data_IF_433179056061
#
_entry.id   IF_433179056061
#
_cell.length_a   1.000
_cell.length_b   1.000
_cell.length_c   1.000
_cell.angle_alpha   90.00
_cell.angle_beta   90.00
_cell.angle_gamma   90.00
#
_symmetry.space_group_name_H-M   'P 1'
#
loop_
_entity.id
_entity.type
_entity.pdbx_description
1 polymer ?
#
# COMPACT_ATOMS: atom_id res chain seq x y z
N UNK A 1 -33.44 -8.65 13.90
CA UNK A 1 -32.35 -8.35 14.27
C UNK A 1 -31.54 -9.15 13.80
N UNK A 2 -30.88 -8.69 12.83
CA UNK A 2 -29.77 -9.27 12.36
C UNK A 2 -28.79 -8.25 11.61
N UNK A 3 -27.35 -8.71 12.50
CA UNK A 3 -26.62 -7.28 12.21
C UNK A 3 -25.47 -7.57 11.32
N UNK A 4 -25.06 -6.80 10.67
CA UNK A 4 -24.30 -6.58 10.21
C UNK A 4 -23.07 -7.51 9.46
N UNK A 5 -23.45 -8.19 8.12
CA UNK A 5 -22.39 -8.72 7.12
C UNK A 5 -21.71 -8.04 6.18
N UNK A 6 -21.76 -6.69 6.28
CA UNK A 6 -20.79 -5.68 5.33
C UNK A 6 -19.60 -5.40 5.72
N UNK A 7 -19.30 -5.43 6.83
CA UNK A 7 -18.07 -4.91 7.05
C UNK A 7 -16.66 -5.60 7.76
N UNK A 8 -16.86 -6.85 7.29
CA UNK A 8 -15.98 -7.72 7.45
C UNK A 8 -14.88 -7.77 6.59
N UNK A 9 -15.40 -8.01 5.17
CA UNK A 9 -14.13 -8.15 4.47
C UNK A 9 -13.24 -7.22 3.79
N UNK A 10 -13.29 -6.02 4.53
CA UNK A 10 -12.09 -5.13 4.22
C UNK A 10 -10.99 -5.04 5.26
N UNK A 11 -11.32 -5.88 6.10
CA UNK A 11 -10.34 -5.65 7.59
C UNK A 11 -9.41 -6.90 7.34
N UNK A 12 -9.67 -8.05 6.07
CA UNK A 12 -9.24 -9.45 6.40
C UNK A 12 -7.74 -9.47 5.82
N UNK A 13 -7.72 -8.56 4.17
CA UNK A 13 -6.51 -8.40 3.78
C UNK A 13 -5.54 -7.32 4.56
N UNK A 14 -5.65 -6.20 5.12
CA UNK A 14 -4.68 -5.75 6.10
C UNK A 14 -4.61 -6.67 7.23
N UNK A 15 -5.69 -7.21 7.87
CA UNK A 15 -5.21 -8.88 9.22
C UNK A 15 -4.51 -9.64 8.65
N UNK A 16 -4.82 -10.24 7.41
CA UNK A 16 -3.72 -10.74 6.50
C UNK A 16 -2.64 -10.45 6.31
N UNK A 17 -2.03 -9.23 6.07
CA UNK A 17 -0.57 -8.04 6.65
C UNK A 17 -0.12 -8.52 7.68
N UNK A 18 -0.77 -8.16 8.38
CA UNK A 18 -0.74 -8.73 10.05
C UNK A 18 0.07 -9.53 10.99
N UNK A 19 -0.87 -10.91 10.28
CA UNK A 19 -0.84 -12.18 10.52
C UNK A 19 0.41 -12.96 9.77
N UNK A 20 0.31 -11.96 8.63
CA UNK A 20 1.74 -12.63 7.62
C UNK A 20 3.27 -12.04 7.91
N UNK A 21 2.51 -11.03 8.71
CA UNK A 21 3.98 -10.01 9.62
C UNK A 21 4.62 -9.85 10.69
N UNK A 22 4.29 -11.30 11.34
CA UNK A 22 4.73 -11.74 13.28
C UNK A 22 4.36 -11.01 14.21
N UNK A 23 3.42 -11.49 15.00
CA UNK A 23 2.74 -10.85 16.01
C UNK A 23 2.88 -12.16 17.30
N UNK A 24 4.02 -12.84 17.50
CA UNK A 24 3.88 -13.81 18.47
C UNK A 24 4.05 -13.15 20.37
N UNK A 25 2.80 -13.27 20.46
CA UNK A 25 2.44 -12.51 21.61
C UNK A 25 2.68 -13.44 23.27
N UNK A 26 2.94 -14.88 22.91
CA UNK A 26 3.17 -16.13 24.00
C UNK A 26 3.57 -17.31 23.09
N UNK A 27 4.66 -17.76 24.04
CA UNK A 27 5.18 -19.06 23.53
C UNK A 27 4.49 -20.04 23.53
N UNK A 28 4.01 -20.69 22.73
CA UNK A 28 3.23 -22.42 22.75
C UNK A 28 3.72 -22.75 21.45
N UNK A 29 4.33 -23.54 20.58
CA UNK A 29 4.18 -24.32 19.82
C UNK A 29 2.96 -25.16 18.95
N UNK A 30 2.78 -25.14 17.89
CA UNK A 30 2.65 -25.93 17.07
C UNK A 30 2.63 -26.08 15.20
N UNK A 31 3.41 -26.21 14.57
CA UNK A 31 3.80 -25.71 13.20
C UNK A 31 2.40 -25.91 11.91
N UNK A 32 1.68 -25.22 11.52
CA UNK A 32 1.02 -25.76 10.65
C UNK A 32 1.83 -25.74 9.64
N UNK A 33 2.34 -26.53 8.85
CA UNK A 33 3.42 -26.84 7.99
C UNK A 33 2.63 -26.54 6.41
N UNK A 34 2.53 -25.15 5.94
CA UNK A 34 1.24 -24.94 5.17
C UNK A 34 2.49 -25.30 3.81
N UNK A 35 1.88 -26.40 3.14
CA UNK A 35 2.07 -26.71 1.64
C UNK A 35 2.11 -25.63 0.53
N UNK A 36 3.23 -24.44 -0.06
CA UNK A 36 3.08 -23.58 -0.78
C UNK A 36 4.25 -23.81 -1.83
N UNK A 37 3.76 -23.74 -3.40
CA UNK A 37 4.43 -23.90 -4.18
C UNK A 37 5.81 -23.36 -4.54
N UNK A 38 7.26 -24.16 -5.15
CA UNK A 38 7.88 -23.68 -5.04
C UNK A 38 8.37 -22.16 -5.55
N UNK A 39 7.41 -21.47 -6.43
CA UNK A 39 7.58 -20.42 -7.07
C UNK A 39 7.48 -19.39 -6.09
N UNK A 40 6.71 -19.47 -4.89
CA UNK A 40 6.76 -18.61 -3.98
C UNK A 40 7.53 -18.31 -3.14
N UNK A 41 8.42 -20.05 -3.21
CA UNK A 41 9.51 -20.28 -2.15
C UNK A 41 11.14 -19.71 -2.73
N UNK A 42 11.03 -18.32 -3.21
CA UNK A 42 12.18 -17.18 -3.48
C UNK A 42 12.43 -16.65 -1.97
N UNK A 43 12.92 -18.03 -1.61
CA UNK A 43 14.26 -17.53 -0.51
C UNK A 43 14.40 -16.57 -0.20
N UNK A 44 13.87 -15.47 0.78
CA UNK A 44 15.00 -14.78 1.83
C UNK A 44 14.60 -15.72 3.08
N UNK A 45 15.44 -16.86 3.52
CA UNK A 45 15.40 -17.42 4.53
C UNK A 45 16.57 -17.05 5.37
N UNK A 46 16.52 -15.42 5.55
CA UNK A 46 17.04 -14.35 6.44
C UNK A 46 15.38 -13.93 6.74
N UNK A 47 14.95 -14.27 8.74
CA UNK A 47 14.85 -12.82 8.31
C UNK A 47 14.73 -11.75 8.84
N UNK A 48 14.42 -11.07 8.28
CA UNK A 48 14.65 -9.86 7.66
C UNK A 48 15.39 -9.11 8.84
N UNK A 49 16.93 -9.08 9.19
CA UNK A 49 17.94 -8.56 9.96
C UNK A 49 16.57 -7.70 10.79
N UNK A 50 17.12 -7.75 12.48
CA UNK A 50 15.62 -7.41 13.77
C UNK A 50 15.89 -5.99 13.05
N UNK A 51 17.28 -5.39 13.07
CA UNK A 51 17.01 -3.89 11.73
C UNK A 51 16.09 -3.55 11.16
N UNK A 52 15.63 -4.32 10.27
CA UNK A 52 14.68 -4.04 9.08
C UNK A 52 13.17 -3.93 9.85
N UNK A 53 13.21 -4.77 11.23
CA UNK A 53 11.65 -4.56 11.97
C UNK A 53 12.06 -3.43 12.64
N UNK A 54 13.04 -2.41 13.21
CA UNK A 54 13.31 -1.77 13.87
C UNK A 54 12.46 -0.23 14.00
N UNK A 55 11.60 -0.24 12.97
CA UNK A 55 10.68 0.61 12.61
C UNK A 55 9.04 0.23 12.79
N UNK A 56 8.55 -0.16 13.82
CA UNK A 56 7.04 -0.50 13.92
C UNK A 56 5.97 0.83 13.28
N UNK A 57 6.16 1.50 13.00
CA UNK A 57 5.91 2.52 12.16
C UNK A 57 5.64 2.25 11.02
N UNK A 58 6.31 1.68 10.20
CA UNK A 58 6.94 1.55 8.86
C UNK A 58 5.02 0.31 8.52
N UNK A 59 5.19 -0.60 9.00
CA UNK A 59 4.26 -1.24 9.09
C UNK A 59 2.76 -0.88 9.45
N UNK A 60 2.71 0.21 10.34
CA UNK A 60 1.14 0.81 10.46
C UNK A 60 0.95 1.96 9.77
N UNK A 61 2.41 2.19 8.90
CA UNK A 61 1.79 3.19 7.74
C UNK A 61 1.39 2.91 6.68
N UNK A 62 1.73 1.62 6.01
CA UNK A 62 1.35 0.90 5.05
C UNK A 62 0.07 0.41 5.32
N UNK A 63 -0.01 0.03 6.16
CA UNK A 63 -1.32 -0.41 7.03
C UNK A 63 -2.27 0.41 7.01
N UNK A 64 -2.32 1.31 7.14
CA UNK A 64 -3.26 2.74 7.25
C UNK A 64 -3.17 3.63 5.94
N UNK A 65 -2.50 3.69 5.08
CA UNK A 65 -2.67 3.38 3.56
C UNK A 65 -4.21 2.51 3.05
N UNK A 66 -3.25 1.62 2.71
CA UNK A 66 -4.09 0.42 2.50
C UNK A 66 -5.71 0.27 3.55
N UNK A 67 -5.80 0.42 4.42
CA UNK A 67 -6.98 0.70 4.85
C UNK A 67 -7.16 2.07 4.46
N UNK A 68 -7.00 2.78 4.85
CA UNK A 68 -8.21 4.07 4.14
C UNK A 68 -8.14 4.24 2.67
N UNK A 69 -7.56 3.65 1.81
CA UNK A 69 -7.77 3.22 0.27
C UNK A 69 -8.94 2.32 0.27
N UNK A 70 -9.21 1.62 1.27
CA UNK A 70 -10.31 0.75 0.88
C UNK A 70 -11.75 1.22 0.79
N UNK A 71 -12.12 2.44 1.69
CA UNK A 71 -13.26 3.13 2.03
C UNK A 71 -13.70 4.05 0.44
N UNK A 72 -12.72 4.73 -0.15
CA UNK A 72 -13.16 5.33 -1.43
C UNK A 72 -13.09 4.34 -2.23
N UNK A 73 -12.69 3.33 -2.27
CA UNK A 73 -12.55 2.07 -3.25
C UNK A 73 -14.23 1.59 -3.15
N UNK A 74 -14.36 0.74 -1.77
CA UNK A 74 -15.62 0.09 -1.94
C UNK A 74 -16.71 0.96 -1.62
N UNK A 75 -16.87 2.35 -1.23
CA UNK A 75 -17.90 3.22 -1.25
C UNK A 75 -18.30 3.38 -2.35
N UNK A 76 -17.37 3.66 -3.45
CA UNK A 76 -18.00 4.24 -4.50
C UNK A 76 -18.34 3.23 -5.31
N UNK A 77 -17.36 1.68 -5.58
CA UNK A 77 -18.31 0.63 -5.93
C UNK A 77 -20.35 0.16 -5.50
N UNK A 78 -20.11 -0.17 -4.39
CA UNK A 78 -21.41 -0.18 -3.41
C UNK A 78 -22.94 0.94 -3.66
N UNK A 79 -21.93 2.14 -4.10
CA UNK A 79 -23.00 3.22 -4.49
C UNK A 79 -23.57 2.23 -6.03
N UNK A 80 -22.87 1.90 -7.16
CA UNK A 80 -22.90 1.84 -8.26
C UNK A 80 -23.72 0.46 -8.29
N UNK A 81 -23.20 -0.52 -7.63
CA UNK A 81 -24.53 -1.79 -7.54
C UNK A 81 -25.65 -1.63 -6.60
N UNK A 82 -25.53 -0.42 -6.16
CA UNK A 82 -27.27 0.11 -5.13
C UNK A 82 -28.54 -0.61 -5.30
N UNK A 83 -28.45 -0.49 -6.80
CA UNK A 83 -30.04 -1.54 -7.19
C UNK A 83 -29.97 -2.49 -7.09
N UNK A 84 -28.82 -3.36 -7.31
CA UNK A 84 -28.87 -4.80 -6.93
C UNK A 84 -28.82 -5.43 -5.41
N UNK A 85 -28.19 -4.62 -5.03
CA UNK A 85 -28.39 -4.76 -3.27
C UNK A 85 -29.65 -4.88 -2.94
N UNK A 86 -30.39 -3.88 -3.00
CA UNK A 86 -31.77 -3.84 -2.76
C UNK A 86 -32.60 -4.45 -3.20
N UNK A 87 -32.58 -4.86 -4.43
CA UNK A 87 -32.89 -6.69 -5.10
C UNK A 87 -32.78 -7.38 -4.64
N UNK A 88 -31.95 -7.29 -3.91
CA UNK A 88 -30.90 -9.13 -2.97
C UNK A 88 -31.80 -9.03 -1.60
N UNK A 89 -32.47 -7.92 -1.10
CA UNK A 89 -32.32 -7.16 0.28
C UNK A 89 -31.91 -6.82 1.04
N UNK A 90 -30.37 -6.46 0.39
CA UNK A 90 -29.29 -6.58 1.42
C UNK A 90 -29.48 -5.04 1.99
N UNK A 91 -29.06 -4.68 3.59
CA UNK A 91 -29.07 -3.26 3.91
C UNK A 91 -27.89 -2.47 3.87
N UNK A 92 -27.21 -2.04 2.52
CA UNK A 92 -26.09 -1.41 2.34
C UNK A 92 -26.03 0.05 2.95
N UNK A 93 -24.86 0.48 3.51
CA UNK A 93 -24.77 1.87 3.57
C UNK A 93 -25.16 2.80 2.20
N UNK A 94 -24.92 2.24 1.00
CA UNK A 94 -25.12 3.03 0.10
C UNK A 94 -26.92 2.69 -0.70
N UNK A 95 -27.77 1.62 0.13
CA UNK A 95 -28.55 1.82 -0.10
C UNK A 95 -29.76 2.66 0.96
N UNK A 96 -29.28 2.58 2.07
CA UNK A 96 -29.96 2.98 3.24
C UNK A 96 -29.92 4.47 3.24
N UNK A 97 -28.34 5.05 3.20
CA UNK A 97 -28.06 6.46 3.18
C UNK A 97 -27.34 6.78 2.31
N UNK A 98 -27.08 6.43 1.04
CA UNK A 98 -26.16 6.71 0.17
C UNK A 98 -25.30 8.01 0.28
N UNK A 99 -26.03 9.85 1.16
CA UNK A 99 -24.85 10.73 1.74
C UNK A 99 -23.93 10.45 2.62
N UNK A 100 -24.53 9.94 3.15
CA UNK A 100 -23.23 9.22 4.41
C UNK A 100 -22.25 8.04 4.36
N UNK A 101 -22.49 6.96 2.93
CA UNK A 101 -21.86 6.42 2.21
C UNK A 101 -20.57 7.05 1.38
N UNK A 102 -21.26 8.23 0.76
CA UNK A 102 -20.22 9.49 0.13
C UNK A 102 -19.04 9.75 0.98
N UNK A 103 -19.91 10.89 2.55
CA UNK A 103 -19.07 11.44 3.28
C UNK A 103 -17.82 10.06 4.14
N UNK A 104 -18.28 9.00 4.12
CA UNK A 104 -17.34 8.15 4.66
C UNK A 104 -16.16 7.87 3.71
N UNK A 105 -16.42 8.18 2.43
CA UNK A 105 -15.72 8.07 1.32
C UNK A 105 -14.73 9.22 1.57
N UNK A 106 -15.56 10.37 1.86
CA UNK A 106 -14.92 11.80 1.67
C UNK A 106 -13.76 11.88 3.01
N UNK A 107 -14.46 11.17 4.35
CA UNK A 107 -13.49 11.49 5.41
C UNK A 107 -11.92 10.67 5.29
N UNK A 108 -12.29 9.20 4.55
CA UNK A 108 -10.92 8.46 4.17
C UNK A 108 -10.05 9.12 3.25
N UNK A 109 -10.89 9.52 2.12
CA UNK A 109 -9.79 10.40 1.51
C UNK A 109 -9.05 11.58 1.58
N UNK A 110 -9.87 12.07 2.55
CA UNK A 110 -9.08 13.44 3.69
C UNK A 110 -8.18 12.90 4.82
N UNK A 111 -8.01 11.73 5.05
CA UNK A 111 -7.25 10.81 6.14
C UNK A 111 -5.91 10.59 5.28
N UNK A 112 -6.06 10.00 4.36
CA UNK A 112 -4.87 9.48 3.01
C UNK A 112 -3.73 10.45 3.42
N UNK A 113 -4.42 12.10 3.04
CA UNK A 113 -3.71 13.24 3.03
C UNK A 113 -2.34 13.23 3.87
N UNK A 114 -2.81 13.55 5.37
CA UNK A 114 -1.57 13.86 6.40
C UNK A 114 -1.09 12.21 6.44
N UNK A 115 -1.68 11.23 6.36
CA UNK A 115 -1.08 9.40 6.61
C UNK A 115 0.32 9.19 5.37
N UNK A 116 -0.21 10.16 4.21
CA UNK A 116 1.28 9.94 3.08
C UNK A 116 2.05 11.05 3.22
N UNK A 117 1.50 12.28 3.41
CA UNK A 117 2.65 13.67 3.58
C UNK A 117 3.02 13.31 4.96
N UNK A 118 2.45 13.35 5.96
CA UNK A 118 3.43 12.97 7.67
C UNK A 118 3.70 11.59 7.97
N UNK A 119 2.59 10.51 7.86
CA UNK A 119 3.12 8.95 9.01
C UNK A 119 4.37 8.25 8.07
N UNK A 120 4.04 8.06 6.50
CA UNK A 120 4.90 8.00 5.28
C UNK A 120 6.62 8.48 5.61
N UNK A 121 7.02 9.55 5.71
CA UNK A 121 7.92 10.21 5.79
C UNK A 121 8.66 10.03 7.39
N UNK A 122 7.90 9.90 8.04
CA UNK A 122 8.14 9.80 9.39
C UNK A 122 8.48 8.79 9.86
N UNK A 123 7.92 7.19 9.20
CA UNK A 123 7.85 5.64 9.20
C UNK A 123 9.98 5.88 8.74
N UNK A 124 10.58 6.37 8.18
CA UNK A 124 11.59 6.45 7.41
C UNK A 124 11.46 5.78 6.13
N UNK A 125 10.26 5.36 5.77
CA UNK A 125 9.95 4.35 4.52
C UNK A 125 10.54 4.94 3.35
N UNK A 126 10.34 6.96 3.41
CA UNK A 126 10.48 7.67 2.35
C UNK A 126 11.34 8.66 2.79
N UNK A 127 11.52 9.34 1.66
CA UNK A 127 12.45 11.00 1.37
C UNK A 127 11.43 12.01 1.85
N UNK A 128 11.92 13.03 2.47
CA UNK A 128 10.60 14.27 2.45
C UNK A 128 10.07 14.68 0.67
N UNK A 129 10.90 14.09 0.04
CA UNK A 129 10.15 14.34 -1.08
C UNK A 129 9.13 14.02 -1.92
N UNK A 130 9.22 12.40 -0.85
CA UNK A 130 7.37 11.74 -1.12
C UNK A 130 6.52 12.59 -0.61
N UNK A 131 6.92 13.20 0.35
CA UNK A 131 5.41 14.24 0.65
C UNK A 131 4.48 15.42 0.20
N UNK A 132 5.86 15.71 -0.86
CA UNK A 132 5.34 16.75 -2.20
C UNK A 132 4.73 16.42 -3.44
N UNK A 133 5.36 15.28 -3.63
CA UNK A 133 5.49 14.26 -4.90
C UNK A 133 3.46 13.43 -4.94
N UNK A 134 3.42 13.17 -3.28
CA UNK A 134 2.19 12.54 -2.73
C UNK A 134 0.83 13.46 -2.80
N UNK A 135 1.16 14.16 -2.61
CA UNK A 135 0.55 15.52 -2.73
C UNK A 135 -0.74 15.84 -3.82
N UNK A 136 0.56 15.78 -4.98
CA UNK A 136 -0.71 15.88 -6.42
C UNK A 136 -1.59 14.33 -6.70
N UNK A 137 -1.19 13.41 -6.30
CA UNK A 137 -2.50 12.13 -5.86
C UNK A 137 -3.15 12.15 -5.07
N UNK A 138 -3.11 12.70 -3.99
CA UNK A 138 -4.13 12.96 -2.86
C UNK A 138 -5.10 14.01 -3.18
N UNK A 139 -4.50 14.68 -3.61
CA UNK A 139 -5.53 16.32 -3.80
C UNK A 139 -6.58 16.03 -5.18
N UNK A 140 -5.98 14.95 -6.05
CA UNK A 140 -6.92 14.37 -7.00
C UNK A 140 -7.85 13.38 -6.42
N UNK A 141 -7.34 12.53 -5.76
CA UNK A 141 -8.40 11.95 -5.13
C UNK A 141 -9.48 12.61 -4.36
N UNK A 142 -9.04 13.59 -3.54
CA UNK A 142 -10.02 14.41 -2.29
C UNK A 142 -10.87 14.90 -3.09
N UNK A 143 -10.10 15.83 -4.55
CA UNK A 143 -11.06 16.36 -4.84
C UNK A 143 -12.30 15.18 -5.90
N UNK A 144 -12.34 14.15 -5.59
CA UNK A 144 -12.25 13.68 -6.81
C UNK A 144 -14.11 12.97 -5.55
N UNK A 145 -13.37 12.67 -4.39
CA UNK A 145 -14.42 12.62 -3.01
C UNK A 145 -15.37 13.18 -2.48
N UNK A 146 -14.67 14.76 -2.90
CA UNK A 146 -15.32 16.15 -2.24
C UNK A 146 -17.03 15.86 -3.69
N UNK A 147 -16.37 15.92 -4.83
CA UNK A 147 -17.27 16.04 -5.53
C UNK A 147 -18.28 14.83 -5.77
N UNK A 148 -18.01 14.17 -5.23
CA UNK A 148 -18.88 12.51 -5.30
C UNK A 148 -20.01 13.19 -4.01
N UNK A 149 -19.33 13.54 -2.88
CA UNK A 149 -20.03 13.66 -2.05
C UNK A 149 -21.15 14.96 -1.68
N UNK A 150 -20.41 16.23 -2.85
CA UNK A 150 -21.82 16.85 -2.97
C UNK A 150 -22.94 17.04 -4.02
N UNK A 151 -22.10 15.93 -5.12
CA UNK A 151 -23.43 15.82 -6.28
C UNK A 151 -24.02 14.19 -6.20
N UNK A 152 -23.31 13.47 -5.28
CA UNK A 152 -24.17 12.14 -5.20
C UNK A 152 -24.54 11.66 -6.32
N UNK A 153 -23.76 11.37 -7.39
CA UNK A 153 -24.51 10.95 -8.69
C UNK A 153 -24.01 9.75 -8.86
N UNK A 154 -24.34 9.14 -9.67
CA UNK A 154 -23.90 7.51 -10.34
C UNK A 154 -22.52 7.92 -11.58
N UNK A 155 -22.42 9.39 -12.06
CA UNK A 155 -21.11 9.72 -12.95
C UNK A 155 -20.01 9.65 -11.95
N UNK A 156 -20.41 10.82 -10.88
CA UNK A 156 -19.37 10.79 -9.72
C UNK A 156 -18.95 9.54 -8.96
N UNK A 157 -19.92 8.31 -8.68
CA UNK A 157 -19.46 7.65 -8.07
C UNK A 157 -18.10 6.80 -9.03
N UNK A 158 -18.63 6.34 -10.28
CA UNK A 158 -17.18 6.05 -11.22
C UNK A 158 -16.13 6.57 -11.38
N UNK A 159 -16.28 8.06 -11.12
CA UNK A 159 -14.89 8.56 -11.24
C UNK A 159 -14.02 8.25 -10.38
N UNK A 160 -14.87 8.37 -8.52
CA UNK A 160 -13.88 8.04 -7.38
C UNK A 160 -13.89 6.53 -7.53
N UNK A 161 -14.19 5.27 -8.24
CA UNK A 161 -13.46 3.85 -8.47
C UNK A 161 -12.53 4.61 -9.09
N UNK A 162 -12.68 4.77 -10.78
CA UNK A 162 -11.62 4.62 -11.66
C UNK A 162 -10.49 5.33 -10.87
N UNK A 163 -10.46 6.44 -10.08
CA UNK A 163 -9.39 7.33 -9.55
C UNK A 163 -8.72 6.21 -7.98
N UNK A 164 -9.67 5.33 -7.72
CA UNK A 164 -9.23 4.67 -6.30
C UNK A 164 -7.86 3.90 -7.38
N UNK A 165 -8.52 3.25 -8.37
CA UNK A 165 -7.78 1.91 -9.13
C UNK A 165 -6.55 2.75 -9.33
N UNK A 166 -6.60 3.53 -10.12
CA UNK A 166 -4.81 3.92 -10.33
C UNK A 166 -4.25 5.10 -9.46
N UNK A 167 -4.73 5.46 -8.51
CA UNK A 167 -3.96 5.97 -7.29
C UNK A 167 -3.48 5.10 -6.66
N UNK A 168 -3.45 3.33 -6.30
CA UNK A 168 -3.06 3.00 -5.28
C UNK A 168 -1.67 2.27 -6.21
N UNK A 169 -1.23 2.02 -7.45
CA UNK A 169 -0.14 2.03 -7.97
C UNK A 169 0.75 2.70 -8.46
N UNK A 170 0.13 3.62 -8.30
CA UNK A 170 0.93 5.48 -8.65
C UNK A 170 1.32 5.55 -6.52
N UNK A 171 0.99 5.55 -5.88
CA UNK A 171 1.52 6.10 -4.25
C UNK A 171 2.06 4.73 -3.89
N UNK A 172 2.25 3.14 -4.25
CA UNK A 172 3.13 2.50 -4.08
C UNK A 172 4.43 2.45 -5.10
N UNK A 173 4.05 3.16 -5.99
CA UNK A 173 5.32 3.10 -7.23
C UNK A 173 5.92 4.58 -6.67
N UNK A 174 5.65 5.81 -6.25
CA UNK A 174 5.97 6.85 -5.96
C UNK A 174 6.67 6.14 -4.74
N UNK A 175 5.88 5.79 -3.55
CA UNK A 175 6.96 4.73 -2.41
C UNK A 175 8.21 4.01 -2.63
N UNK A 176 8.25 3.27 -4.02
CA UNK A 176 9.13 2.95 -4.47
C UNK A 176 9.96 3.25 -4.73
N UNK A 177 10.11 3.96 -5.71
CA UNK A 177 10.78 5.61 -6.21
C UNK A 177 11.69 6.46 -4.93
N UNK A 178 11.01 6.52 -4.14
CA UNK A 178 11.59 7.68 -3.16
C UNK A 178 12.26 6.48 -1.96
N UNK A 179 12.59 5.35 -2.06
CA UNK A 179 12.94 4.75 -0.83
C UNK A 179 14.34 5.25 -0.82
N UNK A 180 14.22 5.35 1.12
CA UNK A 180 15.71 5.24 1.02
C UNK A 180 16.47 4.16 1.19
N UNK A 181 17.69 4.08 0.85
CA UNK A 181 18.86 3.32 0.36
C UNK A 181 18.73 2.79 -1.37
N UNK A 182 17.89 3.13 -2.01
CA UNK A 182 17.98 2.60 -3.16
C UNK A 182 18.58 3.49 -4.52
N UNK A 183 20.01 3.32 -4.61
CA UNK A 183 20.92 3.57 -5.61
C UNK A 183 20.54 3.30 -7.01
N UNK A 184 19.16 4.03 -7.42
CA UNK A 184 18.94 3.62 -8.64
C UNK A 184 19.70 3.54 -9.98
N UNK A 185 20.80 4.18 -9.76
CA UNK A 185 22.42 4.28 -10.96
C UNK A 185 23.17 2.79 -10.49
N UNK A 186 23.47 2.45 -9.26
CA UNK A 186 23.75 0.88 -9.27
C UNK A 186 23.05 0.11 -9.66
N UNK A 187 21.90 0.27 -9.85
CA UNK A 187 21.00 -0.91 -10.19
C UNK A 187 20.35 -1.28 -11.81
N UNK A 188 20.80 -0.27 -12.41
CA UNK A 188 20.72 0.27 -13.59
C UNK A 188 22.22 -0.08 -14.32
N UNK A 189 22.81 -1.28 -13.35
CA UNK A 189 24.44 -1.40 -13.82
C UNK A 189 25.33 -0.21 -14.14
N UNK A 190 24.81 1.31 -13.47
CA UNK A 190 26.02 2.08 -14.27
C UNK A 190 26.59 1.97 -12.89
N UNK A 191 28.11 1.70 -12.72
CA UNK A 191 29.33 1.71 -11.89
C UNK A 191 30.08 2.50 -12.61
N UNK A 192 30.01 4.31 -11.91
CA UNK A 192 30.83 4.92 -12.21
C UNK A 192 32.37 4.29 -12.59
N UNK A 193 32.98 4.66 -13.75
CA UNK A 193 34.17 4.68 -14.08
C UNK A 193 35.50 4.84 -12.52
N UNK A 194 35.17 5.58 -11.41
CA UNK A 194 35.86 5.85 -10.36
C UNK A 194 36.01 4.78 -9.33
N UNK A 195 34.80 3.90 -9.78
CA UNK A 195 34.58 2.65 -8.28
C UNK A 195 35.56 1.71 -9.27
N UNK A 196 35.16 1.45 -10.62
CA UNK A 196 36.03 0.63 -11.28
C UNK A 196 37.39 0.87 -11.19
N UNK A 197 38.07 1.75 -11.20
CA UNK A 197 39.50 2.34 -10.98
C UNK A 197 40.04 1.90 -9.39
N UNK A 198 39.09 2.04 -8.67
CA UNK A 198 39.58 1.89 -7.53
C UNK A 198 39.51 0.52 -7.26
N UNK A 199 38.36 -0.62 -7.28
CA UNK A 199 38.38 -2.18 -7.54
C UNK A 199 39.72 -2.56 -8.05
N UNK A 200 40.07 -1.76 -9.25
CA UNK A 200 41.47 -2.44 -9.65
C UNK A 200 42.80 -2.24 -9.08
N UNK A 201 42.95 -0.99 -8.68
CA UNK A 201 43.83 -0.89 -7.94
C UNK A 201 43.73 -1.50 -6.09
N UNK A 202 42.60 -2.14 -5.44
CA UNK A 202 41.99 -2.72 -4.38
C UNK A 202 42.90 -4.35 -4.62
N UNK A 203 42.06 -4.71 -5.96
CA UNK A 203 42.76 -6.20 -6.46
C UNK A 203 43.22 -6.14 -7.27
N UNK A 204 44.81 -5.79 -7.36
CA UNK A 204 45.68 -6.34 -8.66
C UNK A 204 45.63 -7.55 -9.24
N UNK A 205 45.68 -9.09 -8.68
CA UNK A 205 45.56 -10.23 -8.70
C UNK A 205 45.03 -10.50 -10.04
N UNK A 206 43.98 -10.55 -10.70
CA UNK A 206 42.72 -10.91 -11.76
C UNK A 206 42.87 -11.12 -12.89
N UNK A 207 44.57 -10.89 -13.57
CA UNK A 207 45.02 -10.94 -14.52
C UNK A 207 46.08 -12.25 -14.99
N UNK A 208 46.02 -13.36 -14.44
CA UNK A 208 46.57 -14.30 -14.35
C UNK A 208 46.26 -15.71 -14.79
N UNK A 209 44.82 -15.58 -15.56
CA UNK A 209 44.42 -16.63 -15.89
C UNK A 209 43.48 -16.66 -17.18
N UNK A 210 44.23 -16.30 -17.93
CA UNK A 210 43.27 -15.41 -19.31
C UNK A 210 44.58 -16.25 -20.15
N UNK A 211 45.64 -16.65 -20.09
CA UNK A 211 46.93 -17.61 -20.96
C UNK A 211 47.31 -19.04 -20.52
N UNK A 212 46.31 -19.90 -20.51
CA UNK A 212 46.57 -21.10 -21.01
C UNK A 212 45.33 -21.94 -21.70
#
# INVERSE_FOLDING_TARGET
MEYMGGGCSGGIPPLMGWTAGGGHLLPTAYSFETFLPSFLNATSSIPPPLEAIDNPLSVLALFAVLFSWQFPHFNSLSYLSRACYAQAGYHMLSVTNPSKNALVSLRHAALLVPICSVLVPLSGLTTWWFALSSLIPNAIALRAAWQYWKKGTDKYARKVFHHSLWYLPVVLGLMMFHKQGMEWLRWLGWKPILIERIDRISDPGKDGSRNL
#
